data_IF_551440621998
#
_entry.id   IF_551440621998
#
_cell.length_a   1.000
_cell.length_b   1.000
_cell.length_c   1.000
_cell.angle_alpha   90.00
_cell.angle_beta   90.00
_cell.angle_gamma   90.00
#
_symmetry.space_group_name_H-M   'P 1'
#
loop_
_entity.id
_entity.type
_entity.pdbx_description
1 polymer ?
#
# COMPACT_ATOMS: atom_id res chain seq x y z
N UNK A 1 -18.75 -16.53 -18.34
CA UNK A 1 -18.14 -17.13 -17.26
C UNK A 1 -16.97 -17.52 -17.41
N UNK A 2 -15.53 -17.39 -17.07
CA UNK A 2 -14.80 -18.08 -16.81
C UNK A 2 -14.33 -19.18 -16.29
N UNK A 3 -13.79 -19.72 -17.16
CA UNK A 3 -13.66 -21.52 -16.40
C UNK A 3 -12.91 -22.14 -16.20
N UNK A 4 -11.32 -21.25 -15.62
CA UNK A 4 -10.15 -21.15 -15.06
C UNK A 4 -10.72 -20.72 -13.32
N UNK A 5 -9.56 -20.84 -12.79
CA UNK A 5 -9.96 -20.10 -11.49
C UNK A 5 -9.59 -19.19 -10.91
N UNK A 6 -10.57 -18.55 -10.15
CA UNK A 6 -10.36 -16.70 -9.76
C UNK A 6 -10.13 -17.14 -8.23
N UNK A 7 -9.19 -16.20 -8.11
CA UNK A 7 -8.70 -15.96 -6.48
C UNK A 7 -8.14 -14.13 -6.22
N UNK A 8 -8.72 -13.91 -5.49
CA UNK A 8 -8.21 -12.40 -4.85
C UNK A 8 -7.29 -12.94 -4.04
N UNK A 9 -5.73 -12.06 -3.92
CA UNK A 9 -4.35 -11.50 -3.54
C UNK A 9 -4.46 -12.43 -2.39
N UNK A 10 -5.61 -12.11 -1.52
CA UNK A 10 -5.41 -12.46 -0.31
C UNK A 10 -5.77 -14.24 0.12
N UNK A 11 -6.20 -14.73 -0.79
CA UNK A 11 -6.10 -16.29 -0.82
C UNK A 11 -5.45 -16.94 -1.62
N UNK A 12 -4.50 -16.35 -2.43
CA UNK A 12 -3.57 -17.16 -3.14
C UNK A 12 -2.39 -17.12 -2.44
N UNK A 13 -2.00 -18.86 -2.54
CA UNK A 13 -1.51 -19.74 -1.47
C UNK A 13 -0.16 -20.07 -1.88
N UNK A 14 0.28 -20.53 -3.05
CA UNK A 14 1.57 -20.54 -3.65
C UNK A 14 1.52 -21.30 -4.88
N UNK A 15 2.34 -20.43 -5.90
CA UNK A 15 2.38 -21.03 -7.93
C UNK A 15 3.14 -22.20 -7.93
N UNK A 16 2.73 -22.99 -7.09
CA UNK A 16 3.73 -24.81 -7.22
C UNK A 16 2.32 -25.75 -7.98
N UNK A 17 1.36 -25.04 -7.80
CA UNK A 17 0.30 -25.72 -8.50
C UNK A 17 -0.13 -25.56 -9.75
N UNK A 18 0.59 -24.50 -10.39
CA UNK A 18 0.73 -23.70 -11.71
C UNK A 18 1.83 -23.53 -12.72
N UNK A 19 2.57 -25.09 -12.25
CA UNK A 19 4.00 -24.90 -13.63
C UNK A 19 3.03 -25.22 -14.68
N UNK A 20 3.65 -24.82 -15.64
CA UNK A 20 2.87 -24.48 -17.29
C UNK A 20 2.54 -23.91 -17.58
N UNK A 21 1.36 -23.25 -16.75
CA UNK A 21 0.20 -22.75 -16.75
C UNK A 21 0.26 -21.89 -17.50
N UNK A 22 -0.96 -20.66 -17.73
CA UNK A 22 -0.96 -19.35 -17.86
C UNK A 22 -1.60 -18.79 -16.59
N UNK A 23 -0.91 -17.90 -16.02
CA UNK A 23 -1.91 -17.18 -14.40
C UNK A 23 -1.64 -15.59 -14.97
N UNK A 24 -2.68 -15.16 -15.45
CA UNK A 24 -2.33 -13.33 -15.32
C UNK A 24 -2.92 -13.09 -13.95
N UNK A 25 -2.40 -12.21 -13.13
CA UNK A 25 -1.88 -10.89 -12.17
C UNK A 25 -2.41 -9.78 -12.89
N UNK A 26 -3.36 -9.77 -11.88
CA UNK A 26 -4.32 -8.16 -12.35
C UNK A 26 -3.70 -7.23 -10.86
N UNK A 27 -3.02 -6.51 -11.33
CA UNK A 27 -2.45 -5.63 -10.36
C UNK A 27 -0.74 -5.39 -10.51
N UNK A 28 -0.01 -4.50 -10.04
CA UNK A 28 1.11 -4.34 -9.83
C UNK A 28 2.26 -3.62 -8.84
N UNK A 29 1.05 -3.57 -7.71
CA UNK A 29 1.91 -3.15 -5.99
C UNK A 29 2.63 -4.54 -5.10
N UNK A 30 2.96 -4.83 -4.37
CA UNK A 30 3.90 -5.47 -3.61
C UNK A 30 2.74 -7.02 -3.76
N UNK A 31 1.83 -6.67 -3.37
CA UNK A 31 1.03 -8.24 -4.13
C UNK A 31 0.91 -8.68 -5.02
N UNK A 32 0.90 -8.16 -5.76
CA UNK A 32 0.94 -8.37 -7.63
C UNK A 32 3.05 -9.30 -7.63
N UNK A 33 3.37 -8.28 -7.59
CA UNK A 33 4.97 -8.55 -7.44
C UNK A 33 5.21 -9.78 -7.30
N UNK A 34 5.21 -9.97 -5.57
CA UNK A 34 5.45 -10.97 -4.78
C UNK A 34 4.75 -12.12 -5.81
N UNK A 35 3.62 -12.20 -5.92
CA UNK A 35 2.41 -13.65 -6.22
C UNK A 35 3.37 -13.72 -8.10
N UNK A 36 3.79 -12.71 -8.54
CA UNK A 36 4.14 -12.64 -10.15
C UNK A 36 5.73 -13.71 -10.16
N UNK A 37 6.21 -13.13 -9.20
CA UNK A 37 7.39 -14.01 -8.53
C UNK A 37 7.32 -15.33 -7.88
N UNK A 38 6.72 -15.80 -7.39
CA UNK A 38 6.60 -17.16 -6.71
C UNK A 38 5.54 -18.02 -7.73
N UNK A 39 4.92 -17.72 -8.63
CA UNK A 39 4.50 -17.62 -9.74
C UNK A 39 5.65 -18.35 -10.73
N UNK A 40 6.36 -17.06 -11.01
CA UNK A 40 7.62 -17.40 -12.17
C UNK A 40 8.53 -18.63 -11.81
N UNK A 41 9.24 -18.18 -10.14
CA UNK A 41 9.77 -19.05 -10.02
C UNK A 41 9.06 -21.05 -9.44
N UNK A 42 7.86 -20.72 -10.24
CA UNK A 42 7.41 -22.47 -9.79
C UNK A 42 7.38 -22.51 -11.25
N UNK A 43 7.72 -22.21 -12.20
CA UNK A 43 7.73 -22.58 -13.53
C UNK A 43 6.48 -22.00 -14.33
N UNK A 44 5.61 -21.09 -13.65
CA UNK A 44 3.95 -21.06 -14.44
C UNK A 44 4.38 -19.85 -15.69
N UNK A 45 3.50 -19.11 -16.78
CA UNK A 45 3.19 -18.28 -17.66
C UNK A 45 3.04 -17.44 -17.18
N UNK A 46 3.53 -16.42 -16.48
CA UNK A 46 2.64 -15.16 -15.73
C UNK A 46 3.06 -14.07 -16.71
N UNK A 47 1.62 -13.55 -16.81
CA UNK A 47 1.33 -11.94 -17.48
C UNK A 47 0.91 -11.14 -15.92
N UNK A 48 1.42 -10.13 -15.58
CA UNK A 48 0.98 -9.13 -14.95
C UNK A 48 0.26 -7.98 -16.33
N UNK A 49 -1.25 -7.68 -15.27
CA UNK A 49 -1.41 -6.80 -15.84
C UNK A 49 -1.99 -5.50 -15.49
N UNK A 50 -0.77 -4.20 -15.58
CA UNK A 50 -0.95 -2.94 -14.97
C UNK A 50 -1.91 -1.55 -15.53
N UNK A 51 -3.19 -0.97 -14.86
CA UNK A 51 -3.91 -0.63 -15.39
C UNK A 51 -3.31 1.07 -14.81
N UNK A 52 -2.62 0.82 -13.90
CA UNK A 52 -2.18 2.59 -12.83
C UNK A 52 -0.64 2.34 -12.83
N UNK A 53 0.04 3.80 -12.53
CA UNK A 53 1.47 3.75 -12.88
C UNK A 53 1.76 3.41 -11.20
N UNK A 54 3.12 2.55 -10.55
CA UNK A 54 3.23 2.18 -9.36
C UNK A 54 4.61 2.81 -9.37
N UNK A 55 5.10 2.86 -7.86
CA UNK A 55 6.06 3.67 -7.40
C UNK A 55 6.59 2.26 -7.00
N UNK A 56 7.98 2.36 -7.34
CA UNK A 56 9.30 1.00 -7.38
C UNK A 56 10.57 1.44 -6.58
N UNK A 57 10.11 0.85 -5.14
CA UNK A 57 11.34 1.50 -4.54
C UNK A 57 12.82 -0.14 -3.73
N UNK A 58 13.59 0.09 -4.44
CA UNK A 58 14.46 -0.88 -3.93
C UNK A 58 14.51 -0.83 -2.53
N UNK A 59 14.29 -2.42 -2.00
CA UNK A 59 14.36 -2.33 -0.31
C UNK A 59 15.77 -1.93 -0.09
N UNK A 60 16.88 -1.91 -0.43
CA UNK A 60 18.34 -1.95 -0.18
C UNK A 60 18.54 0.11 -0.21
N UNK A 61 18.01 0.61 -1.18
CA UNK A 61 17.99 2.01 -1.25
C UNK A 61 17.05 2.39 -0.50
N UNK A 62 15.87 1.92 -0.44
CA UNK A 62 15.43 2.30 0.81
C UNK A 62 15.50 2.47 2.31
N UNK A 63 16.10 1.31 2.48
CA UNK A 63 16.54 1.22 3.99
C UNK A 63 17.81 2.16 3.95
N UNK A 64 18.79 1.93 2.68
CA UNK A 64 20.04 3.12 3.20
C UNK A 64 19.34 5.08 3.03
N UNK A 65 19.01 5.40 2.31
CA UNK A 65 18.82 6.52 2.20
C UNK A 65 17.64 7.01 3.06
N UNK A 66 16.71 6.30 2.87
CA UNK A 66 15.10 6.67 3.76
C UNK A 66 15.01 6.54 4.45
N UNK A 67 15.75 5.80 5.95
CA UNK A 67 15.31 4.65 7.21
C UNK A 67 16.55 4.59 7.97
N UNK A 68 17.66 4.84 6.77
CA UNK A 68 19.29 4.29 7.76
C UNK A 68 19.55 5.12 8.51
N UNK A 69 19.42 6.79 8.80
CA UNK A 69 19.81 7.41 9.80
C UNK A 69 18.70 7.18 11.06
N UNK A 70 17.62 6.70 11.28
CA UNK A 70 17.13 5.65 12.23
C UNK A 70 16.81 4.42 12.72
N UNK A 71 16.87 3.82 11.48
CA UNK A 71 16.94 2.07 12.16
C UNK A 71 17.62 1.45 10.98
N UNK A 72 18.76 1.74 11.62
CA UNK A 72 20.24 0.80 11.43
C UNK A 72 20.69 0.39 12.56
N UNK A 73 21.72 -0.16 12.60
CA UNK A 73 23.04 -0.71 13.18
C UNK A 73 23.74 0.82 13.83
N UNK A 74 23.62 1.65 12.67
CA UNK A 74 24.41 2.28 12.87
C UNK A 74 23.70 3.30 13.68
N UNK A 75 22.70 3.62 13.46
CA UNK A 75 22.43 4.67 14.03
C UNK A 75 21.47 3.89 16.02
N UNK A 76 21.79 2.71 15.87
CA UNK A 76 22.03 2.42 17.49
C UNK A 76 23.04 2.41 18.23
N UNK A 77 24.31 2.33 17.26
CA UNK A 77 25.58 2.70 18.07
C UNK A 77 25.89 4.45 17.84
N UNK A 78 24.98 5.19 17.37
CA UNK A 78 25.09 6.62 17.78
C UNK A 78 23.82 6.90 19.07
N UNK A 79 23.37 6.36 19.36
CA UNK A 79 22.58 6.57 20.53
C UNK A 79 20.80 6.93 20.06
N UNK A 80 20.68 6.28 18.99
CA UNK A 80 19.10 6.25 18.36
C UNK A 80 18.93 4.41 18.16
N UNK A 81 18.15 4.12 19.38
CA UNK A 81 17.57 2.81 19.48
C UNK A 81 16.09 3.38 19.61
N UNK A 82 15.43 1.96 19.01
CA UNK A 82 14.14 1.69 18.16
C UNK A 82 13.26 3.01 19.02
N UNK A 83 13.22 2.91 20.14
CA UNK A 83 12.00 4.28 20.78
C UNK A 83 12.11 4.97 20.22
N UNK A 84 13.78 5.64 20.32
CA UNK A 84 13.94 7.09 19.99
C UNK A 84 13.53 7.69 18.48
N UNK A 85 14.02 6.53 17.54
CA UNK A 85 13.79 6.13 15.86
C UNK A 85 12.20 6.77 16.00
N UNK A 86 11.56 5.86 16.67
CA UNK A 86 9.84 5.97 16.67
C UNK A 86 9.74 7.76 17.33
N UNK A 87 9.73 8.04 18.15
CA UNK A 87 9.60 9.14 18.27
C UNK A 87 10.10 10.18 17.64
N UNK A 88 11.16 10.35 17.38
CA UNK A 88 11.11 11.13 16.11
C UNK A 88 10.83 11.01 14.88
N UNK A 89 10.69 10.19 14.34
CA UNK A 89 10.07 10.20 12.98
C UNK A 89 8.29 9.95 13.48
N UNK A 90 7.80 9.74 14.33
CA UNK A 90 5.99 10.54 14.89
C UNK A 90 6.18 12.10 15.31
N UNK A 91 7.57 12.79 15.45
CA UNK A 91 7.31 13.86 15.87
C UNK A 91 7.28 14.54 14.70
N UNK A 92 7.44 14.27 13.50
CA UNK A 92 7.36 14.83 12.05
C UNK A 92 5.96 15.19 11.65
N UNK A 93 5.70 16.03 11.45
CA UNK A 93 4.24 16.57 11.08
C UNK A 93 3.83 15.92 9.71
N UNK A 94 2.81 15.45 8.94
CA UNK A 94 2.56 14.36 8.16
C UNK A 94 2.66 15.74 6.64
N UNK A 95 1.92 17.20 7.04
CA UNK A 95 1.88 18.57 6.13
C UNK A 95 3.47 19.07 5.76
N UNK A 96 4.71 18.23 7.05
CA UNK A 96 6.17 18.96 6.55
C UNK A 96 6.83 17.44 5.66
N UNK A 97 6.25 16.34 5.74
CA UNK A 97 6.89 15.26 5.65
C UNK A 97 6.99 15.08 3.60
N UNK A 98 6.45 15.94 2.80
CA UNK A 98 6.83 16.02 1.42
C UNK A 98 7.88 16.75 0.91
N UNK A 99 8.31 17.76 2.02
CA UNK A 99 9.72 18.52 1.55
C UNK A 99 11.13 17.99 2.07
N UNK A 100 10.94 17.76 2.93
CA UNK A 100 11.41 16.28 3.75
C UNK A 100 11.73 15.10 2.90
N UNK A 101 10.79 14.53 2.00
CA UNK A 101 11.31 13.41 1.47
C UNK A 101 11.28 13.14 -0.04
N UNK A 102 10.98 14.41 -0.46
CA UNK A 102 11.79 14.64 -2.09
C UNK A 102 12.94 14.62 -2.26
N UNK A 103 13.96 15.36 -2.16
CA UNK A 103 14.86 15.27 -1.77
C UNK A 103 15.95 13.37 -1.33
N UNK A 104 15.11 13.41 -0.67
CA UNK A 104 15.35 11.45 -0.61
C UNK A 104 15.00 10.92 -1.77
N UNK A 105 14.16 10.90 -2.03
CA UNK A 105 13.71 10.39 -3.61
C UNK A 105 14.16 10.81 -4.67
N UNK A 106 14.78 11.62 -4.98
CA UNK A 106 15.83 12.16 -6.11
C UNK A 106 17.15 11.06 -5.70
N UNK A 107 17.61 11.24 -4.67
CA UNK A 107 18.83 10.55 -4.37
C UNK A 107 18.32 8.92 -5.01
N UNK A 108 17.34 8.32 -4.52
CA UNK A 108 17.06 7.14 -4.81
C UNK A 108 16.81 6.98 -6.09
N UNK A 109 16.00 8.02 -6.94
CA UNK A 109 16.20 7.81 -8.16
C UNK A 109 17.27 7.56 -9.00
N UNK A 110 18.11 8.57 -9.16
CA UNK A 110 19.84 8.52 -9.23
C UNK A 110 20.02 7.05 -8.99
N UNK A 111 20.17 6.41 -8.06
CA UNK A 111 20.39 5.34 -7.53
C UNK A 111 20.23 4.08 -8.17
N UNK A 112 18.96 4.36 -8.25
CA UNK A 112 18.10 3.53 -9.13
C UNK A 112 18.08 3.38 -10.55
N UNK A 113 18.13 4.53 -11.51
CA UNK A 113 18.15 4.98 -12.67
C UNK A 113 18.30 4.04 -13.95
N UNK A 114 18.91 2.81 -13.52
CA UNK A 114 19.02 1.34 -14.54
C UNK A 114 18.00 0.59 -14.42
N UNK A 115 17.13 0.35 -13.06
CA UNK A 115 16.25 -0.66 -13.34
C UNK A 115 15.18 0.32 -13.66
N UNK A 116 15.01 1.47 -13.31
CA UNK A 116 13.73 2.62 -13.73
C UNK A 116 13.42 2.68 -15.13
N UNK A 117 14.81 2.66 -15.78
CA UNK A 117 15.00 2.81 -17.33
C UNK A 117 14.86 1.51 -17.88
N UNK A 118 15.19 0.36 -17.52
CA UNK A 118 14.56 -1.24 -18.07
C UNK A 118 13.30 -1.20 -18.07
N UNK A 119 12.37 -0.94 -17.01
CA UNK A 119 10.77 -1.06 -16.77
C UNK A 119 10.34 0.10 -17.79
N UNK A 120 10.77 1.10 -17.92
CA UNK A 120 10.01 1.65 -18.65
C UNK A 120 9.84 1.47 -20.08
N UNK A 121 11.20 0.66 -20.29
CA UNK A 121 11.61 0.07 -21.88
C UNK A 121 10.46 -1.18 -22.16
N UNK A 122 10.42 -1.75 -20.55
CA UNK A 122 9.47 -3.03 -21.05
C UNK A 122 8.02 -2.31 -20.63
N UNK A 123 7.80 -0.96 -20.54
CA UNK A 123 6.62 -0.82 -20.48
C UNK A 123 5.40 -0.26 -19.22
N UNK A 124 6.41 -0.64 -18.24
CA UNK A 124 5.87 -0.58 -16.98
C UNK A 124 5.58 1.10 -16.52
N UNK A 125 4.71 1.54 -16.55
CA UNK A 125 3.97 2.50 -15.92
C UNK A 125 5.14 2.90 -14.55
N UNK A 126 5.33 3.96 -14.61
CA UNK A 126 6.21 4.28 -13.46
C UNK A 126 5.91 5.80 -12.96
N UNK A 127 5.66 6.03 -11.16
CA UNK A 127 5.80 7.02 -10.71
C UNK A 127 6.85 7.16 -9.42
N UNK A 128 6.24 8.42 -9.04
CA UNK A 128 7.36 9.03 -7.78
C UNK A 128 6.43 9.80 -6.85
N UNK A 129 4.71 9.56 -7.22
CA UNK A 129 3.92 10.31 -6.16
C UNK A 129 3.51 11.64 -6.88
N UNK A 130 2.46 12.11 -6.52
CA UNK A 130 1.21 13.30 -7.02
C UNK A 130 2.53 13.98 -7.11
N UNK A 131 3.70 14.43 -5.97
CA UNK A 131 4.46 15.75 -5.62
C UNK A 131 5.66 15.08 -5.57
N UNK A 132 6.19 14.14 -6.13
CA UNK A 132 7.04 13.98 -5.85
C UNK A 132 8.05 13.28 -4.77
N UNK A 133 7.01 13.04 -4.00
CA UNK A 133 7.38 12.78 -1.98
C UNK A 133 7.32 11.06 -2.07
N UNK A 134 7.17 10.16 -2.87
CA UNK A 134 7.52 9.07 -3.13
C UNK A 134 6.93 8.23 -2.26
N UNK A 135 7.12 6.74 -2.27
CA UNK A 135 6.49 5.80 -1.03
C UNK A 135 5.68 6.05 -0.08
N UNK A 136 6.73 7.00 0.99
CA UNK A 136 5.78 6.77 2.50
C UNK A 136 4.58 8.19 2.36
N UNK A 137 4.73 9.10 1.26
CA UNK A 137 3.41 9.71 1.16
C UNK A 137 2.20 8.81 0.29
N UNK A 138 2.32 8.33 -0.64
CA UNK A 138 1.76 7.22 -1.37
C UNK A 138 1.52 6.24 -0.15
N UNK A 139 1.99 6.17 0.60
CA UNK A 139 1.77 5.22 2.01
C UNK A 139 0.29 6.01 2.70
N UNK A 140 0.63 6.68 3.10
CA UNK A 140 0.34 7.82 3.79
C UNK A 140 -1.27 8.47 3.64
N UNK A 141 -1.00 8.48 2.09
CA UNK A 141 -2.53 9.25 1.64
C UNK A 141 -3.15 8.28 1.18
N UNK A 142 -2.79 6.98 0.45
CA UNK A 142 -3.62 5.71 0.06
C UNK A 142 -3.50 4.22 0.72
N UNK A 143 -2.57 4.15 0.98
CA UNK A 143 -2.05 2.67 2.07
C UNK A 143 -1.57 2.17 0.83
N UNK A 144 -1.67 2.47 -0.62
CA UNK A 144 -0.71 1.69 -1.95
C UNK A 144 -0.35 2.47 -2.98
N UNK A 145 0.04 1.80 -3.59
CA UNK A 145 0.24 2.33 -5.42
C UNK A 145 1.60 2.20 -5.54
N UNK A 146 2.60 0.91 -4.93
CA UNK A 146 4.40 1.22 -4.52
C UNK A 146 4.24 -0.03 -4.25
N UNK A 147 5.58 -0.46 -4.69
CA UNK A 147 6.10 -1.85 -4.38
C UNK A 147 7.89 -1.89 -4.11
N UNK A 148 7.56 -2.39 -2.81
CA UNK A 148 8.93 -2.39 -2.18
C UNK A 148 9.40 -3.38 -3.01
N UNK A 149 11.05 -3.37 -3.71
CA UNK A 149 11.52 -4.21 -4.71
C UNK A 149 12.69 -4.98 -3.42
N UNK A 150 12.06 -6.41 -3.46
CA UNK A 150 12.99 -7.35 -3.25
C UNK A 150 13.58 -8.63 -4.15
N UNK A 151 13.77 -8.21 -6.07
CA UNK A 151 13.55 -8.55 -6.82
C UNK A 151 12.71 -9.21 -8.35
N UNK A 152 11.33 -8.90 -7.90
CA UNK A 152 10.21 -9.08 -8.23
C UNK A 152 10.55 -7.92 -9.85
N UNK A 153 11.11 -7.11 -9.84
CA UNK A 153 11.27 -5.51 -10.57
C UNK A 153 11.73 -6.35 -11.91
N UNK A 154 13.15 -7.46 -11.68
CA UNK A 154 13.86 -7.79 -12.47
C UNK A 154 13.18 -8.78 -13.45
N UNK A 155 12.15 -9.27 -12.68
CA UNK A 155 11.90 -10.28 -13.60
C UNK A 155 10.71 -9.51 -14.50
N UNK A 156 10.13 -8.50 -14.38
CA UNK A 156 9.37 -7.43 -15.34
C UNK A 156 10.41 -6.80 -16.30
N UNK A 157 10.39 -6.50 -16.17
CA UNK A 157 12.31 -5.56 -16.69
C UNK A 157 12.96 -5.97 -17.59
N UNK A 158 13.16 -7.68 -17.29
CA UNK A 158 13.70 -8.54 -18.37
C UNK A 158 12.21 -9.13 -19.02
N UNK A 159 11.02 -8.89 -19.05
CA UNK A 159 9.84 -9.80 -19.88
C UNK A 159 10.07 -11.11 -19.53
N UNK A 160 10.61 -11.70 -18.30
CA UNK A 160 10.48 -13.01 -17.65
C UNK A 160 8.97 -13.30 -16.94
N UNK A 161 8.68 -12.06 -16.48
CA UNK A 161 6.81 -11.91 -16.18
C UNK A 161 6.57 -10.94 -17.21
N UNK A 162 5.74 -11.33 -18.44
CA UNK A 162 5.12 -10.48 -19.32
C UNK A 162 4.04 -9.83 -18.62
N UNK A 163 4.55 -7.96 -19.33
CA UNK A 163 3.65 -7.01 -18.64
C UNK A 163 2.62 -6.73 -19.96
N UNK A 164 1.40 -6.67 -19.32
CA UNK A 164 0.29 -5.78 -19.76
C UNK A 164 -0.33 -4.76 -18.91
N UNK A 165 -0.29 -3.47 -20.13
CA UNK A 165 -0.93 -2.22 -19.69
C UNK A 165 -2.02 -1.64 -20.10
N UNK A 166 -3.04 -1.48 -19.35
CA UNK A 166 -4.29 -1.18 -19.56
C UNK A 166 -5.69 -1.67 -18.53
N UNK A 167 -6.97 -0.89 -19.37
CA UNK A 167 -7.61 -2.01 -18.28
C UNK A 167 -8.32 -3.06 -18.98
N UNK A 168 -8.79 -3.23 -18.30
CA UNK A 168 -9.74 -5.08 -18.30
C UNK A 168 -11.06 -4.52 -18.96
N UNK A 169 -11.78 -4.73 -20.12
CA UNK A 169 -12.76 -4.60 -20.64
C UNK A 169 -13.78 -5.41 -19.80
N UNK A 170 -13.55 -6.92 -19.81
CA UNK A 170 -14.51 -7.99 -20.12
C UNK A 170 -13.69 -9.68 -19.10
N UNK A 171 -14.15 -10.49 -18.36
CA UNK A 171 -13.84 -11.66 -18.67
C UNK A 171 -14.19 -12.62 -19.31
N UNK A 172 -13.54 -13.87 -20.11
CA UNK A 172 -13.83 -14.67 -21.24
C UNK A 172 -14.03 -15.82 -20.40
N UNK A 173 -14.39 -17.17 -21.72
CA UNK A 173 -14.06 -18.51 -21.02
C UNK A 173 -12.91 -18.90 -20.53
N UNK A 174 -11.75 -18.36 -21.24
CA UNK A 174 -10.67 -18.79 -21.14
C UNK A 174 -9.74 -17.97 -21.09
N UNK A 175 -9.99 -16.10 -20.58
CA UNK A 175 -9.06 -15.51 -19.93
C UNK A 175 -9.85 -13.78 -19.93
N UNK A 176 -8.78 -12.57 -20.21
CA UNK A 176 -9.50 -11.81 -19.97
C UNK A 176 -9.52 -10.93 -21.53
N UNK A 177 -10.00 -10.01 -21.63
CA UNK A 177 -10.15 -9.17 -22.90
C UNK A 177 -9.62 -7.70 -22.31
N UNK A 178 -8.83 -7.26 -22.83
CA UNK A 178 -8.68 -5.88 -22.12
C UNK A 178 -9.15 -4.93 -23.28
N UNK A 179 -9.06 -3.67 -22.99
CA UNK A 179 -9.81 -2.31 -23.60
C UNK A 179 -9.50 -1.78 -24.89
N UNK A 180 -8.56 -2.32 -25.23
CA UNK A 180 -7.65 -2.52 -26.66
C UNK A 180 -7.78 -3.66 -27.71
N UNK A 181 -8.67 -4.54 -27.24
CA UNK A 181 -9.14 -5.95 -27.94
C UNK A 181 -8.04 -7.06 -27.66
N UNK A 182 -7.07 -6.99 -26.51
CA UNK A 182 -5.99 -7.92 -26.33
C UNK A 182 -6.52 -9.04 -25.77
N UNK A 183 -6.31 -10.17 -26.34
CA UNK A 183 -6.92 -11.30 -25.27
C UNK A 183 -5.65 -11.94 -24.67
N UNK A 184 -5.54 -12.03 -23.22
CA UNK A 184 -4.55 -12.69 -22.38
C UNK A 184 -5.36 -13.93 -21.96
N UNK A 185 -4.84 -15.00 -22.45
CA UNK A 185 -5.69 -16.72 -22.03
C UNK A 185 -5.04 -16.90 -20.72
N UNK A 186 -5.73 -17.50 -19.80
CA UNK A 186 -5.46 -17.74 -17.99
C UNK A 186 -5.60 -19.19 -18.16
N UNK A 187 -5.56 -19.96 -17.35
CA UNK A 187 -5.76 -21.18 -16.50
C UNK A 187 -6.21 -20.38 -14.93
N UNK A 188 -5.38 -19.17 -14.61
CA UNK A 188 -5.77 -18.75 -13.34
C UNK A 188 -5.73 -17.38 -13.57
N UNK A 189 -6.40 -16.66 -12.64
CA UNK A 189 -6.73 -15.47 -12.64
C UNK A 189 -6.40 -14.75 -11.24
N UNK A 190 -5.50 -13.82 -10.94
CA UNK A 190 -5.22 -13.48 -9.68
C UNK A 190 -5.32 -11.87 -9.29
N UNK A 191 -6.41 -11.58 -8.70
CA UNK A 191 -6.99 -9.95 -8.68
C UNK A 191 -5.92 -9.80 -7.58
N UNK A 192 -5.22 -9.38 -7.66
CA UNK A 192 -4.33 -8.31 -6.93
C UNK A 192 -4.46 -6.45 -6.51
N UNK A 193 -5.78 -6.50 -6.89
CA UNK A 193 -6.70 -5.33 -6.88
C UNK A 193 -6.84 -4.53 -5.84
N UNK A 194 -5.94 -4.99 -4.41
CA UNK A 194 -6.28 -3.74 -3.38
C UNK A 194 -7.07 -4.54 -2.15
N UNK A 195 -7.25 -4.00 -1.17
CA UNK A 195 -8.37 -4.07 -0.34
C UNK A 195 -9.37 -2.70 0.09
N UNK A 196 -10.33 -3.27 0.33
CA UNK A 196 -11.06 -1.77 0.41
C UNK A 196 -10.84 -0.60 2.12
N UNK A 197 -11.40 0.06 2.37
CA UNK A 197 -11.14 0.82 3.24
C UNK A 197 -11.62 0.09 4.70
N UNK A 198 -10.91 0.37 5.72
CA UNK A 198 -10.57 -0.29 6.91
C UNK A 198 -11.79 0.12 7.58
N UNK A 199 -13.15 0.19 7.81
CA UNK A 199 -14.05 0.78 7.84
C UNK A 199 -15.61 -0.69 7.36
N UNK A 200 -14.59 -0.76 6.15
CA UNK A 200 -15.28 -2.14 5.94
C UNK A 200 -14.79 -3.68 6.87
N UNK A 201 -13.62 -3.52 7.87
CA UNK A 201 -13.89 -4.27 8.86
C UNK A 201 -14.83 -4.31 10.02
N UNK A 202 -15.26 -3.13 9.99
CA UNK A 202 -16.19 -2.43 11.23
C UNK A 202 -17.82 -3.25 10.46
N UNK A 203 -17.73 -2.89 9.86
CA UNK A 203 -18.97 -3.49 8.51
C UNK A 203 -19.25 -4.99 9.05
N UNK A 204 -18.10 -5.89 8.84
CA UNK A 204 -18.37 -7.21 8.87
C UNK A 204 -18.31 -7.74 10.26
N UNK A 205 -17.42 -6.84 11.36
CA UNK A 205 -17.11 -7.32 12.21
C UNK A 205 -18.10 -7.02 13.93
N UNK A 206 -18.80 -5.57 13.48
CA UNK A 206 -19.90 -4.94 14.44
C UNK A 206 -21.00 -4.65 13.78
N UNK A 207 -21.37 -3.82 12.52
CA UNK A 207 -22.26 -3.79 11.63
C UNK A 207 -22.22 -2.62 10.44
N UNK A 208 -23.25 -2.33 9.95
CA UNK A 208 -22.95 -1.62 8.86
C UNK A 208 -22.84 -0.12 9.31
N UNK A 209 -24.18 0.27 9.90
CA UNK A 209 -24.42 1.14 10.59
C UNK A 209 -23.34 2.08 11.36
N UNK A 210 -22.54 1.30 11.94
CA UNK A 210 -21.56 1.76 13.16
C UNK A 210 -20.14 1.57 11.68
N UNK A 211 -19.81 1.05 11.12
CA UNK A 211 -19.10 1.65 10.08
C UNK A 211 -19.08 2.83 8.99
N UNK A 212 -20.34 3.03 8.62
CA UNK A 212 -20.90 4.25 7.94
C UNK A 212 -20.52 5.67 9.37
N UNK A 213 -21.44 5.35 10.61
CA UNK A 213 -20.65 6.42 11.34
C UNK A 213 -19.24 6.81 11.64
N UNK A 214 -18.37 5.69 11.43
CA UNK A 214 -17.13 6.04 11.68
C UNK A 214 -16.77 6.69 9.77
N UNK A 215 -17.00 6.37 9.47
CA UNK A 215 -16.55 6.42 7.39
C UNK A 215 -15.49 5.96 7.63
N UNK A 216 -14.58 6.46 6.69
CA UNK A 216 -13.35 6.18 5.84
C UNK A 216 -12.41 6.30 7.01
N UNK A 217 -11.42 5.42 7.06
CA UNK A 217 -10.46 5.08 8.12
C UNK A 217 -9.21 4.87 7.25
N UNK A 218 -7.47 5.65 7.21
CA UNK A 218 -6.72 5.92 6.91
C UNK A 218 -6.78 6.87 5.73
N UNK A 219 -5.35 7.96 5.20
CA UNK A 219 -5.52 8.64 4.53
C UNK A 219 -5.80 9.83 4.87
N UNK A 220 -4.63 10.46 3.67
CA UNK A 220 -4.54 11.94 4.56
C UNK A 220 -5.45 13.23 3.67
N UNK A 221 -6.35 12.43 2.82
CA UNK A 221 -6.92 13.24 2.41
C UNK A 221 -6.91 13.90 0.94
N UNK A 222 -6.80 13.54 -0.56
CA UNK A 222 -6.34 14.44 -1.52
C UNK A 222 -6.15 15.34 -2.06
N UNK A 223 -6.91 16.27 -1.15
CA UNK A 223 -7.50 17.89 -1.48
C UNK A 223 -8.39 17.92 -2.42
N UNK A 224 -8.96 16.98 -2.89
CA UNK A 224 -9.92 16.87 -3.73
C UNK A 224 -11.38 17.19 -3.39
N UNK A 225 -12.59 16.87 -3.93
CA UNK A 225 -13.86 17.21 -4.11
C UNK A 225 -14.06 15.72 -3.14
N UNK A 226 -13.50 14.64 -4.49
CA UNK A 226 -13.74 13.47 -4.34
C UNK A 226 -13.46 13.18 -2.55
N UNK A 227 -12.10 13.72 -1.83
CA UNK A 227 -11.18 13.23 -0.91
C UNK A 227 -10.66 14.17 -0.27
N UNK A 228 -11.49 15.04 0.58
CA UNK A 228 -10.69 16.15 0.78
C UNK A 228 -9.73 16.33 2.56
N UNK A 229 -10.51 14.95 2.88
CA UNK A 229 -9.64 14.60 3.92
C UNK A 229 -10.00 15.48 5.55
N UNK A 230 -10.64 14.79 6.14
CA UNK A 230 -11.29 15.83 7.75
C UNK A 230 -10.45 16.23 8.40
N UNK A 231 -8.95 16.09 8.03
CA UNK A 231 -8.23 16.86 9.07
C UNK A 231 -7.17 16.86 8.05
N UNK A 232 -6.69 18.15 7.87
CA UNK A 232 -5.12 18.56 7.06
C UNK A 232 -4.25 18.13 7.85
N UNK A 233 -3.46 17.04 7.43
CA UNK A 233 -2.18 16.45 7.54
C UNK A 233 -2.62 15.74 8.62
N UNK A 234 -3.68 14.80 8.72
CA UNK A 234 -3.66 13.55 10.07
C UNK A 234 -4.36 12.22 8.83
N UNK A 235 -3.87 11.64 9.94
CA UNK A 235 -4.76 10.11 9.49
C UNK A 235 -5.59 10.13 9.69
N UNK A 236 -6.69 10.03 9.20
CA UNK A 236 -8.53 9.58 9.45
C UNK A 236 -8.85 8.48 10.37
N UNK A 237 -9.56 8.57 10.98
CA UNK A 237 -9.71 7.67 12.45
C UNK A 237 -8.62 6.74 12.82
N UNK A 238 -7.35 6.92 12.71
CA UNK A 238 -5.99 6.18 13.39
C UNK A 238 -5.57 6.59 14.69
N UNK A 239 -5.63 5.24 15.50
CA UNK A 239 -4.95 5.23 16.84
C UNK A 239 -5.73 6.62 17.59
N UNK A 240 -7.07 7.31 17.61
CA UNK A 240 -7.46 8.82 18.16
C UNK A 240 -8.97 8.07 18.49
N UNK A 241 -9.61 8.03 19.35
CA UNK A 241 -11.40 7.81 19.48
C UNK A 241 -11.57 8.81 18.01
N UNK A 242 -13.04 7.64 18.05
CA UNK A 242 -13.69 8.05 16.37
C UNK A 242 -14.65 8.33 16.99
N UNK A 243 -16.02 8.32 15.89
CA UNK A 243 -17.75 8.87 16.11
C UNK A 243 -18.34 8.23 16.75
N UNK A 244 -17.99 6.70 16.89
CA UNK A 244 -18.61 5.39 17.25
C UNK A 244 -17.77 5.60 18.78
N UNK A 245 -18.87 5.83 19.79
CA UNK A 245 -17.69 5.60 21.47
C UNK A 245 -16.92 4.56 21.62
N UNK A 246 -15.97 4.20 22.14
CA UNK A 246 -15.64 3.61 22.42
C UNK A 246 -14.91 2.52 21.58
N UNK A 247 -14.59 2.89 20.31
CA UNK A 247 -13.93 2.21 18.99
C UNK A 247 -12.56 2.97 18.70
N UNK A 248 -11.87 2.35 18.68
CA UNK A 248 -10.64 2.90 18.35
C UNK A 248 -10.03 1.52 16.59
N UNK A 249 -9.32 2.70 15.60
CA UNK A 249 -8.85 2.12 14.55
C UNK A 249 -7.28 1.71 15.32
N UNK A 250 -7.03 0.46 14.87
CA UNK A 250 -5.19 0.46 15.11
C UNK A 250 -4.71 -0.20 13.68
N UNK A 251 -3.80 0.01 13.06
CA UNK A 251 -2.88 -0.47 12.17
C UNK A 251 -1.75 0.34 11.74
N UNK A 252 -1.37 0.23 10.37
CA UNK A 252 -0.23 1.11 9.67
C UNK A 252 0.74 -0.02 9.82
N UNK A 253 2.48 0.44 9.19
CA UNK A 253 3.31 0.06 9.38
C UNK A 253 3.81 -0.52 10.82
N UNK A 254 4.77 -1.62 11.03
CA UNK A 254 5.71 -2.36 12.37
C UNK A 254 5.83 -0.86 12.95
N UNK A 255 6.54 0.19 13.01
CA UNK A 255 7.04 1.07 13.71
C UNK A 255 5.94 2.05 13.91
N UNK A 256 4.59 2.22 13.11
CA UNK A 256 4.08 3.47 13.52
C UNK A 256 2.54 2.52 14.17
N UNK A 257 2.32 0.68 14.57
CA UNK A 257 2.00 0.53 15.32
C UNK A 257 2.45 0.11 16.24
N UNK A 258 4.06 0.01 16.51
CA UNK A 258 4.59 0.27 18.16
C UNK A 258 4.15 1.43 18.49
N UNK A 259 4.56 2.39 18.03
CA UNK A 259 4.88 3.82 18.37
C UNK A 259 3.45 4.44 18.98
N UNK A 260 2.55 4.21 18.27
CA UNK A 260 0.52 4.46 18.26
C UNK A 260 -0.15 3.59 19.34
N UNK A 261 0.53 2.25 18.87
CA UNK A 261 -0.30 1.42 20.02
C UNK A 261 -0.23 1.81 21.41
N UNK A 262 0.84 2.11 22.09
CA UNK A 262 1.02 3.02 23.36
C UNK A 262 -0.08 4.13 23.15
N UNK A 263 -0.10 4.93 22.74
CA UNK A 263 -1.18 6.04 22.77
C UNK A 263 -2.67 5.83 22.80
N UNK A 264 -2.93 4.46 21.55
CA UNK A 264 -4.40 3.87 21.92
C UNK A 264 -4.16 3.41 23.26
N UNK A 265 -3.37 2.44 23.64
CA UNK A 265 -3.15 2.04 25.28
C UNK A 265 -3.41 2.94 26.47
N UNK A 266 -2.53 3.97 26.48
CA UNK A 266 -3.43 5.14 27.50
C UNK A 266 -4.63 5.70 27.44
N UNK A 267 -4.96 5.77 26.57
CA UNK A 267 -6.54 6.69 25.79
C UNK A 267 -7.65 5.37 26.44
N UNK A 268 -7.48 4.29 26.17
CA UNK A 268 -8.38 3.23 26.93
C UNK A 268 -8.26 2.87 28.17
N UNK A 269 -6.58 2.89 28.98
CA UNK A 269 -6.92 2.92 30.24
C UNK A 269 -7.37 4.13 30.71
N UNK A 270 -7.05 5.08 29.92
CA UNK A 270 -7.50 6.73 30.73
C UNK A 270 -9.34 6.52 31.36
N UNK A 271 -10.37 5.67 29.95
CA UNK A 271 -11.39 5.75 30.09
C UNK A 271 -11.89 4.54 31.41
N UNK A 272 -10.76 3.55 31.19
CA UNK A 272 -11.20 2.37 32.34
C UNK A 272 -10.94 2.97 33.54
N UNK A 273 -10.32 4.19 34.04
CA UNK A 273 -10.26 4.91 35.12
C UNK A 273 -10.72 6.23 35.37
N UNK A 274 -11.94 6.00 34.34
CA UNK A 274 -12.65 7.28 34.46
C UNK A 274 -12.02 8.77 34.40
N UNK A 275 -10.76 9.23 33.73
CA UNK A 275 -9.79 10.00 33.30
C UNK A 275 -10.29 10.19 32.20
N UNK A 276 -10.74 12.05 31.47
CA UNK A 276 -11.68 12.36 30.83
C UNK A 276 -10.70 12.51 29.79
N UNK A 277 -11.11 11.95 28.61
CA UNK A 277 -10.32 11.72 27.32
C UNK A 277 -11.17 12.73 26.45
N UNK A 278 -11.04 13.92 26.19
CA UNK A 278 -12.14 14.90 25.19
C UNK A 278 -11.35 15.18 24.14
N UNK A 279 -12.24 14.90 23.20
CA UNK A 279 -11.03 14.80 21.42
C UNK A 279 -11.98 16.14 21.23
N UNK A 280 -10.86 17.11 20.68
CA UNK A 280 -11.24 18.35 20.02
C UNK A 280 -11.33 18.15 18.43
N UNK A 281 -12.73 19.32 17.83
CA UNK A 281 -12.61 19.02 16.56
C UNK A 281 -12.79 18.10 15.81
N UNK A 282 -13.60 16.89 16.17
CA UNK A 282 -13.82 16.03 15.94
C UNK A 282 -14.61 16.47 14.84
N UNK A 283 -13.94 15.96 13.34
CA UNK A 283 -14.89 16.19 11.75
C UNK A 283 -16.03 15.16 11.80
N UNK A 284 -16.62 15.90 11.26
CA UNK A 284 -17.95 15.21 10.71
C UNK A 284 -17.05 14.50 9.63
N UNK A 285 -18.81 13.03 9.17
CA UNK A 285 -17.65 12.08 8.02
C UNK A 285 -17.94 13.07 6.55
N UNK A 286 -17.03 13.06 5.86
CA UNK A 286 -17.00 13.56 5.34
C UNK A 286 -17.69 12.99 3.54
N UNK A 287 -17.07 11.53 4.03
CA UNK A 287 -17.40 10.50 3.00
C UNK A 287 -17.73 9.27 3.32
N UNK A 288 -19.02 8.93 2.78
CA UNK A 288 -19.70 7.86 3.01
C UNK A 288 -18.73 6.30 2.06
N UNK A 289 -18.76 5.53 2.54
CA UNK A 289 -18.24 4.54 1.83
C UNK A 289 -18.53 4.38 0.60
#
# INVERSE_FOLDING_TARGET
SFKGQQVHSSAFRTGVEWKGKNVVVVGSNNSAHDICADLWENGANVTMVQRSSTHIARSDTLMDLALGGLYSEAAVKNGVDTDKADLIFASLPYKALPALQIPVYEQMKERDADLYARLEKAGFLLDFGEDGSGLFMKYLRRGSGYYIDVGASELVADGRVKLKTGSIEHVEADGLVMADGTKLKADLIVWATGYGSMNGWIAKLVDQATADKVGKCWGLGSGTNKDPGPWEGELRNMWKPTQQPNLWMQGGNLHQNRHYSLLVALQLKARMEGVPTPVYALAAVHHKA
#
